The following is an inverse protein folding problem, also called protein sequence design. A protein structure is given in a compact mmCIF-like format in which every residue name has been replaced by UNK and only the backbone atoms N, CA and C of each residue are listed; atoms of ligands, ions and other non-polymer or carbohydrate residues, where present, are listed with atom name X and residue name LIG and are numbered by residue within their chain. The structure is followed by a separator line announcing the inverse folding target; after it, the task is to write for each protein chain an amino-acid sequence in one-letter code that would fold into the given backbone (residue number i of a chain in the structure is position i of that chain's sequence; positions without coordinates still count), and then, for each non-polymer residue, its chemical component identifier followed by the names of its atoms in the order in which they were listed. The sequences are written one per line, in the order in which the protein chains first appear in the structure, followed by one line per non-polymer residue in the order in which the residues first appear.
data_IF_960204573759
#
_entry.id   IF_960204573759
#
_cell.length_a   1.000
_cell.length_b   1.000
_cell.length_c   1.000
_cell.angle_alpha   90.00
_cell.angle_beta   90.00
_cell.angle_gamma   90.00
#
_symmetry.space_group_name_H-M   'P 1'
#
loop_
_entity.id
_entity.type
_entity.pdbx_description
1 polymer ?
#
# COMPACT_ATOMS: atom_id res chain seq x y z
N UNK A 1 2.33 -8.90 20.94
CA UNK A 1 3.31 -8.85 19.54
C UNK A 1 3.72 -7.48 19.39
N UNK A 2 5.08 -6.97 19.03
CA UNK A 2 5.91 -6.05 18.64
C UNK A 2 5.43 -4.74 17.93
N UNK A 3 4.18 -5.41 17.30
CA UNK A 3 4.09 -5.00 15.97
C UNK A 3 2.59 -4.28 15.92
N UNK A 4 1.47 -4.94 16.90
CA UNK A 4 -0.22 -4.72 17.55
C UNK A 4 -0.47 -3.51 16.65
N UNK A 5 0.16 -2.25 16.78
CA UNK A 5 -0.38 -0.61 16.80
C UNK A 5 -0.31 -0.82 15.15
N UNK A 6 0.80 -0.57 14.67
CA UNK A 6 1.17 -0.86 13.07
C UNK A 6 0.51 -1.43 12.28
N UNK A 7 0.12 -3.16 12.71
CA UNK A 7 -0.61 -3.82 11.91
C UNK A 7 -1.87 -3.89 11.93
N UNK A 8 -2.63 -3.04 13.26
CA UNK A 8 -3.95 -3.00 13.35
C UNK A 8 -4.39 -1.45 12.17
N UNK A 9 -3.61 -0.80 11.99
CA UNK A 9 -3.46 0.33 10.90
C UNK A 9 -3.79 0.09 9.61
N UNK A 10 -2.41 -1.02 9.37
CA UNK A 10 -2.63 -1.64 8.38
C UNK A 10 -3.41 -2.24 7.73
N UNK A 11 -4.30 -2.95 8.23
CA UNK A 11 -5.33 -3.94 8.15
C UNK A 11 -7.06 -2.95 8.05
N UNK A 12 -7.23 -2.03 8.90
CA UNK A 12 -7.94 -0.56 8.67
C UNK A 12 -7.64 -0.14 6.74
N UNK A 13 -6.52 0.25 6.52
CA UNK A 13 -6.23 0.59 5.10
C UNK A 13 -6.53 -0.41 4.61
N UNK A 14 -6.57 -1.88 4.45
CA UNK A 14 -7.00 -2.67 3.42
C UNK A 14 -8.77 -2.97 3.58
N UNK A 15 -9.19 -2.91 4.30
CA UNK A 15 -10.33 -2.51 4.28
C UNK A 15 -10.83 -1.21 3.75
N UNK A 16 -10.81 -0.07 3.65
CA UNK A 16 -11.00 0.78 2.89
C UNK A 16 -10.34 0.92 1.63
N UNK A 17 -9.09 0.07 1.13
CA UNK A 17 -8.81 0.28 0.03
C UNK A 17 -9.53 -0.68 -1.10
N UNK A 18 -10.08 -1.92 -0.58
CA UNK A 18 -11.40 -2.93 -0.81
C UNK A 18 -12.36 -1.94 -1.43
N UNK A 19 -12.83 -0.97 -1.01
CA UNK A 19 -14.16 -0.24 -1.37
C UNK A 19 -13.65 0.19 -2.67
N UNK A 20 -12.68 0.73 -3.09
CA UNK A 20 -12.41 1.32 -4.42
C UNK A 20 -12.41 0.24 -5.71
N UNK A 21 -13.19 0.95 -6.43
CA UNK A 21 -13.55 0.01 -7.78
C UNK A 21 -13.25 1.03 -9.01
N UNK A 22 -13.89 2.05 -9.10
CA UNK A 22 -13.73 3.22 -9.99
C UNK A 22 -12.89 4.05 -10.14
N UNK A 23 -11.83 4.41 -11.10
CA UNK A 23 -11.28 6.05 -11.05
C UNK A 23 -12.20 6.97 -11.28
N UNK A 24 -12.01 8.04 -10.04
CA UNK A 24 -12.75 9.08 -10.13
C UNK A 24 -12.04 10.12 -8.72
N UNK A 25 -12.39 11.34 -8.90
CA UNK A 25 -11.85 11.99 -7.57
C UNK A 25 -11.85 11.70 -6.06
N UNK A 26 -12.64 10.95 -5.87
CA UNK A 26 -13.11 10.79 -4.49
C UNK A 26 -12.43 9.23 -4.24
N UNK A 27 -12.02 8.30 -4.87
CA UNK A 27 -11.31 7.29 -5.11
C UNK A 27 -9.87 7.40 -4.86
N UNK A 28 -9.66 8.56 -5.93
CA UNK A 28 -8.02 9.14 -6.42
C UNK A 28 -7.61 9.56 -4.97
N UNK A 29 -8.38 10.30 -4.47
CA UNK A 29 -8.27 11.37 -3.08
C UNK A 29 -7.66 10.01 -1.80
N UNK A 30 -8.70 9.21 -1.85
CA UNK A 30 -8.59 7.77 -0.80
C UNK A 30 -7.38 7.26 -1.39
N UNK A 31 -6.73 6.58 -2.18
CA UNK A 31 -6.02 5.82 -2.84
C UNK A 31 -4.71 6.33 -2.28
N UNK A 32 -4.79 7.63 -2.44
CA UNK A 32 -3.36 8.69 -2.27
C UNK A 32 -3.40 8.37 -0.69
N UNK A 33 -4.23 9.11 0.12
CA UNK A 33 -4.22 8.82 1.51
C UNK A 33 -4.20 7.54 2.03
N UNK A 34 -4.24 6.15 1.33
CA UNK A 34 -3.86 4.80 2.04
C UNK A 34 -2.59 4.72 2.03
N UNK A 35 -2.01 5.44 0.97
CA UNK A 35 -0.07 4.99 0.25
C UNK A 35 0.43 6.05 0.91
N UNK A 36 -0.20 7.20 1.38
CA UNK A 36 1.04 8.20 2.17
C UNK A 36 0.91 7.37 3.43
N UNK A 37 0.11 6.84 3.86
CA UNK A 37 0.05 6.08 5.28
C UNK A 37 0.66 4.77 5.54
N UNK A 38 0.69 3.83 4.45
CA UNK A 38 0.95 2.86 4.33
C UNK A 38 2.58 2.93 3.89
N UNK A 39 3.05 4.10 2.84
CA UNK A 39 4.42 4.32 3.05
C UNK A 39 5.57 4.50 4.30
N UNK A 40 4.69 5.64 5.07
CA UNK A 40 5.15 5.92 6.86
C UNK A 40 5.32 4.46 7.14
N UNK A 41 4.38 3.97 7.44
CA UNK A 41 3.69 2.49 8.41
C UNK A 41 5.19 1.63 8.32
N UNK A 42 5.51 1.29 6.51
CA UNK A 42 6.49 0.48 6.43
C UNK A 42 7.59 0.94 6.36
N UNK A 43 7.90 1.84 6.47
CA UNK A 43 9.25 2.68 6.90
C UNK A 43 9.51 2.45 8.13
N UNK A 44 8.56 3.02 9.29
CA UNK A 44 8.45 3.06 10.38
C UNK A 44 8.72 1.29 11.08
N UNK A 45 8.24 0.34 10.63
CA UNK A 45 8.38 -1.12 10.43
C UNK A 45 9.49 -1.46 10.54
N UNK A 46 10.08 -1.08 9.16
CA UNK A 46 11.51 -1.34 8.64
C UNK A 46 12.62 -0.84 9.76
N UNK A 47 12.56 -0.14 10.35
CA UNK A 47 13.18 1.63 11.42
C UNK A 47 13.09 0.30 12.56
N UNK A 48 12.00 -0.41 12.58
CA UNK A 48 12.32 -1.80 14.21
C UNK A 48 12.98 -2.77 13.87
N UNK A 49 12.63 -3.19 12.52
CA UNK A 49 12.91 -4.56 12.28
C UNK A 49 13.23 -4.46 10.86
N UNK A 50 14.26 -3.87 10.70
CA UNK A 50 15.37 -4.35 9.21
C UNK A 50 15.01 -5.63 8.60
N UNK A 51 15.14 -6.76 9.39
CA UNK A 51 15.28 -8.10 9.01
C UNK A 51 13.85 -8.32 8.37
N UNK A 52 12.88 -8.46 8.95
CA UNK A 52 12.04 -8.55 8.71
C UNK A 52 11.37 -7.74 7.01
N UNK A 53 11.60 -6.54 7.55
CA UNK A 53 10.69 -5.13 6.68
C UNK A 53 11.63 -4.51 5.53
N UNK A 54 12.79 -4.59 5.55
CA UNK A 54 13.50 -4.09 4.11
C UNK A 54 12.84 -4.63 3.28
N UNK A 55 12.50 -5.58 2.49
CA UNK A 55 12.36 -5.99 1.65
C UNK A 55 10.69 -5.86 1.41
N UNK A 56 10.40 -5.21 2.22
CA UNK A 56 8.38 -4.61 1.74
C UNK A 56 8.87 -3.18 1.86
N UNK A 57 9.71 -2.58 2.37
CA UNK A 57 10.53 -1.29 2.03
C UNK A 57 11.27 -1.00 0.79
N UNK A 58 11.58 -1.95 0.32
CA UNK A 58 12.57 -1.98 -0.69
C UNK A 58 12.06 -2.11 -2.09
N UNK A 59 11.07 -3.19 -1.82
CA UNK A 59 10.94 -3.83 -3.60
C UNK A 59 9.17 -3.31 -3.74
N UNK A 60 8.46 -3.83 -2.07
CA UNK A 60 7.00 -3.47 -2.25
C UNK A 60 6.53 -2.27 -2.65
N UNK A 61 7.32 -1.27 -1.52
CA UNK A 61 6.53 0.07 -1.58
C UNK A 61 7.15 0.96 -3.22
N UNK A 62 7.81 0.17 -3.72
CA UNK A 62 8.72 1.12 -4.82
C UNK A 62 7.78 0.36 -6.23
N UNK A 63 7.32 -0.63 -6.17
CA UNK A 63 6.10 -1.54 -7.24
C UNK A 63 4.86 -0.35 -7.11
N UNK A 64 4.78 -0.34 -5.77
CA UNK A 64 3.29 0.56 -5.69
C UNK A 64 3.46 2.37 -6.13
N UNK A 65 4.95 2.76 -6.38
CA UNK A 65 5.01 3.95 -6.60
C UNK A 65 5.46 4.16 -8.10
N UNK A 66 5.88 2.96 -8.75
CA UNK A 66 5.76 2.72 -10.42
C UNK A 66 4.26 2.89 -10.83
N UNK A 67 3.29 2.29 -10.24
CA UNK A 67 1.96 2.09 -10.38
C UNK A 67 0.93 3.29 -10.51
N UNK A 68 1.39 4.07 -9.15
CA UNK A 68 1.36 5.45 -8.56
C UNK A 68 1.52 6.50 -9.42
N UNK A 69 2.96 6.47 -10.36
CA UNK A 69 3.50 7.02 -11.53
C UNK A 69 2.69 6.85 -12.87
N UNK A 70 2.45 5.80 -13.10
CA UNK A 70 1.92 5.27 -14.19
C UNK A 70 0.81 5.49 -13.94
N UNK A 71 -0.59 5.62 -13.07
CA UNK A 71 -1.62 6.72 -13.33
C UNK A 71 -1.49 7.90 -13.02
N UNK A 72 -0.60 9.13 -13.03
CA UNK A 72 -0.04 10.33 -13.22
C UNK A 72 0.05 10.71 -14.45
N UNK A 73 0.85 9.64 -15.13
CA UNK A 73 1.43 9.68 -16.52
C UNK A 73 1.10 9.60 -17.75
N UNK A 74 -0.13 8.32 -17.33
CA UNK A 74 -0.24 7.57 -18.22
C UNK A 74 -1.65 8.37 -19.34
N UNK A 75 -2.08 8.04 -20.46
CA UNK A 75 -3.29 8.57 -20.99
C UNK A 75 -4.60 8.43 -20.47
N UNK A 76 -5.57 9.53 -20.88
CA UNK A 76 -6.92 9.01 -20.16
C UNK A 76 -7.69 8.16 -20.38
N UNK A 77 -7.22 7.25 -21.47
CA UNK A 77 -8.08 6.01 -21.80
C UNK A 77 -7.26 4.46 -21.00
N UNK A 78 -6.08 5.33 -20.17
CA UNK A 78 -5.45 3.73 -19.71
C UNK A 78 -5.81 4.28 -17.61
N UNK A 79 -6.45 5.32 -17.78
CA UNK A 79 -6.58 5.62 -16.35
C UNK A 79 -7.18 4.62 -15.01
N UNK A 80 -8.17 4.23 -15.67
CA UNK A 80 -9.12 2.88 -15.20
C UNK A 80 -8.38 1.75 -14.82
N UNK A 81 -7.08 1.24 -15.64
CA UNK A 81 -6.76 0.45 -15.73
C UNK A 81 -5.20 0.34 -15.11
N UNK A 82 -5.10 1.58 -15.15
CA UNK A 82 -3.62 1.94 -14.57
C UNK A 82 -4.33 2.01 -12.86
N UNK A 83 -5.43 2.76 -12.67
CA UNK A 83 -5.92 2.93 -11.21
C UNK A 83 -6.40 1.36 -10.74
N UNK A 84 -7.29 0.34 -11.21
CA UNK A 84 -7.04 -0.79 -10.69
C UNK A 84 -5.63 -1.29 -10.53
N UNK A 85 -4.53 -1.30 -10.91
CA UNK A 85 -3.12 -1.96 -11.10
C UNK A 85 -2.27 -1.28 -9.88
N UNK A 86 -2.83 -0.12 -9.91
CA UNK A 86 -2.13 1.14 -8.10
C UNK A 86 -2.85 0.08 -6.93
N UNK A 87 -4.26 0.23 -7.33
CA UNK A 87 -4.94 -0.35 -6.22
C UNK A 87 -4.21 -1.36 -5.73
N UNK A 88 -4.29 -2.57 -6.66
CA UNK A 88 -3.68 -4.21 -6.55
C UNK A 88 -2.84 -4.15 -5.77
N UNK A 89 -1.71 -3.48 -6.66
CA UNK A 89 -0.70 -3.33 -5.59
C UNK A 89 -0.04 -2.84 -4.60
N UNK A 90 -1.08 -2.11 -4.33
CA UNK A 90 -1.14 -1.69 -3.17
C UNK A 90 -1.78 -2.47 -1.93
N UNK A 91 -2.89 -2.79 -2.53
CA UNK A 91 -3.96 -3.46 -1.20
C UNK A 91 -3.22 -5.49 -1.14
N UNK A 92 -1.86 -5.76 -2.10
CA UNK A 92 -0.80 -6.81 -2.24
C UNK A 92 0.34 -6.35 -1.07
N UNK A 93 0.92 -5.34 -1.50
CA UNK A 93 1.85 -4.92 -0.42
C UNK A 93 1.23 -4.56 1.28
N UNK A 94 0.12 -4.16 1.12
CA UNK A 94 -0.82 -4.10 3.02
C UNK A 94 -0.65 -5.57 3.16
N UNK A 95 -1.09 -6.54 2.48
CA UNK A 95 -1.74 -8.02 2.97
C UNK A 95 0.03 -8.81 3.21
N UNK A 96 0.57 -8.47 2.44
CA UNK A 96 2.28 -9.36 3.11
C UNK A 96 2.75 -8.30 4.15
N UNK A 97 2.80 -7.01 4.24
CA UNK A 97 3.16 -6.24 5.46
C UNK A 97 2.61 -6.90 6.64
N UNK A 98 1.31 -7.04 6.62
CA UNK A 98 0.42 -7.59 7.54
C UNK A 98 0.74 -9.24 7.95
N UNK A 99 0.42 -9.70 7.42
CA UNK A 99 1.20 -11.22 7.36
C UNK A 99 2.81 -11.21 8.05
N UNK A 100 3.89 -10.42 7.44
CA UNK A 100 4.70 -10.50 8.20
C UNK A 100 4.96 -9.80 9.20
N UNK A 101 4.34 -9.18 9.67
CA UNK A 101 4.01 -8.63 11.28
C UNK A 101 3.16 -9.50 11.82
N UNK A 102 2.43 -10.70 11.35
CA UNK A 102 1.79 -11.72 12.11
C UNK A 102 2.63 -12.98 12.63
N UNK A 103 3.90 -12.95 10.95
CA UNK A 103 4.24 -14.50 11.67
C UNK A 103 5.94 -13.67 12.50
N UNK A 104 5.87 -12.65 12.58
CA UNK A 104 7.00 -12.50 13.99
C UNK A 104 5.66 -12.99 15.25
N UNK A 105 6.13 -14.31 15.47
CA UNK A 105 5.85 -15.13 16.99
C UNK A 105 7.07 -15.45 17.90
#
# INVERSE_FOLDING_TARGET
MAYTKERKKLEKLLEKIAGLQNYDDKSLTTITDIYDQYSHTVRILKNKDAETFSELYLNELQQVKEFKRLLKVGEEEDRQVNFINYKTALSDALKKTIQAANSTI
#
